data_IF_139375213661
#
_entry.id   IF_139375213661
#
_cell.length_a   1.000
_cell.length_b   1.000
_cell.length_c   1.000
_cell.angle_alpha   90.00
_cell.angle_beta   90.00
_cell.angle_gamma   90.00
#
_symmetry.space_group_name_H-M   'P 1'
#
loop_
_entity.id
_entity.type
_entity.pdbx_description
1 polymer ?
#
# COMPACT_ATOMS: atom_id res chain seq x y z
N UNK A 1 -1.19 -40.30 -19.38
CA UNK A 1 -0.17 -39.31 -19.11
C UNK A 1 -1.33 -38.07 -18.42
N UNK A 2 -1.41 -37.74 -17.79
CA UNK A 2 -2.53 -36.22 -17.01
C UNK A 2 -1.56 -35.07 -16.63
N UNK A 3 -1.16 -34.18 -18.18
CA UNK A 3 -0.68 -32.92 -17.74
C UNK A 3 -1.78 -32.65 -16.74
N UNK A 4 -1.08 -32.09 -15.35
CA UNK A 4 -1.71 -31.25 -14.43
C UNK A 4 -1.70 -29.62 -14.97
N UNK A 5 -2.64 -29.59 -15.63
CA UNK A 5 -2.97 -27.92 -16.42
C UNK A 5 -3.20 -26.91 -15.38
N UNK A 6 -2.61 -26.66 -14.44
CA UNK A 6 -3.02 -25.89 -13.38
C UNK A 6 -2.61 -24.38 -13.97
N UNK A 7 -3.74 -23.55 -14.08
CA UNK A 7 -3.69 -22.16 -14.35
C UNK A 7 -2.90 -21.69 -13.38
N UNK A 8 -1.75 -20.86 -13.16
CA UNK A 8 -1.20 -20.46 -12.50
C UNK A 8 -1.53 -18.91 -12.75
N UNK A 9 -2.29 -18.26 -11.84
CA UNK A 9 -2.43 -16.74 -11.84
C UNK A 9 -1.31 -16.11 -11.25
N UNK A 10 -0.65 -14.96 -12.19
CA UNK A 10 0.11 -13.89 -11.43
C UNK A 10 -0.02 -13.57 -10.06
N UNK A 11 0.76 -13.71 -8.70
CA UNK A 11 0.48 -12.86 -8.06
C UNK A 11 1.74 -12.43 -6.83
N UNK A 12 1.37 -11.08 -6.91
CA UNK A 12 2.60 -10.47 -6.27
C UNK A 12 3.00 -10.81 -5.16
N UNK A 13 4.27 -11.17 -5.08
CA UNK A 13 5.61 -11.34 -3.90
C UNK A 13 5.34 -11.41 -2.36
N UNK A 14 5.12 -11.87 -1.79
CA UNK A 14 4.87 -11.04 -0.42
C UNK A 14 5.61 -10.23 0.58
N UNK A 15 7.04 -10.51 -0.42
CA UNK A 15 8.14 -9.61 -0.09
C UNK A 15 8.38 -8.21 -0.85
N UNK A 16 7.61 -8.26 -1.39
CA UNK A 16 7.47 -7.31 -2.34
C UNK A 16 6.14 -5.90 -1.66
N UNK A 17 5.05 -6.46 -1.15
CA UNK A 17 4.17 -6.15 -0.49
C UNK A 17 4.79 -5.50 0.76
N UNK A 18 5.58 -5.97 1.78
CA UNK A 18 6.19 -6.37 2.57
C UNK A 18 7.13 -4.71 2.55
N UNK A 19 8.13 -4.68 1.39
CA UNK A 19 8.78 -3.39 0.86
C UNK A 19 7.99 -1.94 0.78
N UNK A 20 6.64 -2.54 0.18
CA UNK A 20 6.06 -1.18 0.14
C UNK A 20 5.14 -0.64 1.24
N UNK A 21 4.39 -1.87 1.73
CA UNK A 21 4.59 -1.34 3.67
C UNK A 21 5.67 -0.65 4.59
N UNK A 22 6.64 -1.06 4.54
CA UNK A 22 7.46 0.01 4.87
C UNK A 22 7.85 0.91 4.39
N UNK A 23 7.71 1.26 3.26
CA UNK A 23 8.36 2.61 2.66
C UNK A 23 7.21 3.62 3.46
N UNK A 24 5.84 2.85 3.03
CA UNK A 24 4.91 3.95 3.53
C UNK A 24 4.72 3.61 4.91
N UNK A 25 5.02 2.94 5.74
CA UNK A 25 5.28 3.29 7.20
C UNK A 25 6.00 4.13 7.68
N UNK A 26 7.41 4.30 6.73
CA UNK A 26 8.48 6.00 6.93
C UNK A 26 7.55 6.64 6.50
N UNK A 27 7.36 6.87 5.70
CA UNK A 27 6.63 7.87 4.76
C UNK A 27 5.64 8.52 5.77
N UNK A 28 4.51 7.68 6.93
CA UNK A 28 3.80 8.28 7.79
C UNK A 28 4.06 8.20 8.88
N UNK A 29 4.88 7.73 9.56
CA UNK A 29 5.68 7.87 11.11
C UNK A 29 6.52 9.03 11.33
N UNK A 30 5.99 9.47 12.51
CA UNK A 30 6.89 10.93 12.46
C UNK A 30 6.23 12.01 12.10
N UNK A 31 5.11 12.05 11.32
CA UNK A 31 4.79 12.78 10.11
C UNK A 31 3.55 13.51 10.64
N UNK A 32 3.37 13.36 12.26
CA UNK A 32 1.85 14.10 13.14
C UNK A 32 1.44 15.78 12.82
N UNK A 33 3.08 16.27 12.43
CA UNK A 33 3.16 17.80 12.34
C UNK A 33 2.97 18.64 10.92
N UNK A 34 2.83 17.29 10.14
CA UNK A 34 2.72 17.45 8.38
C UNK A 34 1.45 17.74 7.82
N UNK A 35 0.74 18.49 7.41
CA UNK A 35 -0.39 18.90 6.37
C UNK A 35 -0.87 17.68 6.07
N UNK A 36 -1.66 17.23 5.99
CA UNK A 36 -2.41 16.14 5.06
C UNK A 36 -2.23 15.83 3.56
N UNK A 37 -2.46 16.95 2.95
CA UNK A 37 -2.03 16.99 1.64
C UNK A 37 -0.77 17.39 1.39
N UNK A 38 0.57 17.34 2.41
CA UNK A 38 2.17 17.41 1.60
C UNK A 38 2.17 15.72 1.71
N UNK A 39 1.50 14.95 3.24
CA UNK A 39 1.45 13.17 3.03
C UNK A 39 0.72 12.96 2.05
N UNK A 40 -0.19 13.45 1.35
CA UNK A 40 -0.63 12.44 0.59
C UNK A 40 -0.01 12.67 -1.34
N UNK A 41 0.62 13.97 -1.21
CA UNK A 41 1.51 14.07 -2.47
C UNK A 41 2.99 13.67 -2.57
N UNK A 42 3.67 13.05 -1.14
CA UNK A 42 4.52 12.26 -0.94
C UNK A 42 3.83 10.58 -1.33
N UNK A 43 2.88 10.11 -0.39
CA UNK A 43 2.30 8.79 -1.03
C UNK A 43 1.93 8.36 -2.31
N UNK A 44 1.03 9.42 -2.93
CA UNK A 44 0.68 9.03 -4.45
C UNK A 44 1.67 8.77 -5.73
N UNK A 45 2.60 9.02 -5.88
CA UNK A 45 3.82 8.96 -6.36
C UNK A 45 4.42 6.93 -6.12
N UNK A 46 4.41 6.80 -5.06
CA UNK A 46 4.44 6.35 -4.23
C UNK A 46 3.84 5.02 -5.14
N UNK A 47 2.23 4.52 -4.52
CA UNK A 47 1.72 4.00 -4.96
C UNK A 47 0.79 4.33 -6.10
N UNK A 48 1.48 5.12 -7.61
CA UNK A 48 1.44 5.16 -8.84
C UNK A 48 1.94 4.10 -9.33
N UNK A 49 3.18 4.72 -8.86
CA UNK A 49 4.21 3.29 -9.46
C UNK A 49 4.61 1.94 -9.17
N UNK A 50 4.39 1.61 -7.96
CA UNK A 50 3.50 0.42 -7.44
C UNK A 50 2.73 -0.38 -7.98
N UNK A 51 1.36 0.45 -8.33
CA UNK A 51 0.46 0.14 -9.31
C UNK A 51 0.42 -0.04 -10.70
N UNK A 52 1.44 0.75 -11.28
CA UNK A 52 1.66 0.69 -12.36
C UNK A 52 2.45 -0.73 -13.10
N UNK A 53 3.74 -0.92 -11.73
CA UNK A 53 4.69 -2.30 -11.94
C UNK A 53 3.68 -3.58 -11.88
N UNK A 54 2.61 -3.78 -10.63
CA UNK A 54 1.81 -4.94 -10.61
C UNK A 54 0.77 -4.81 -11.18
N UNK A 55 0.47 -3.99 -12.51
CA UNK A 55 -0.68 -3.95 -13.48
C UNK A 55 -1.00 -5.19 -13.88
N UNK A 56 -0.44 -6.06 -13.98
CA UNK A 56 0.00 -7.33 -14.76
C UNK A 56 -0.83 -8.38 -14.20
N UNK A 57 -0.68 -8.07 -12.56
CA UNK A 57 -1.16 -9.10 -11.21
C UNK A 57 -3.06 -9.47 -11.76
N UNK A 58 -3.58 -10.49 -11.61
CA UNK A 58 -4.50 -11.52 -11.81
C UNK A 58 -5.01 -11.41 -10.19
N UNK A 59 -4.45 -11.24 -9.62
CA UNK A 59 -4.99 -11.79 -8.08
C UNK A 59 -5.42 -9.93 -7.23
N UNK A 60 -5.96 -9.43 -7.35
CA UNK A 60 -6.62 -8.50 -6.66
C UNK A 60 -6.57 -8.01 -4.77
N UNK A 61 -6.88 -9.43 -4.58
CA UNK A 61 -7.11 -9.41 -3.07
C UNK A 61 -5.89 -8.76 -1.97
N UNK A 62 -4.96 -9.12 -2.55
CA UNK A 62 -3.59 -8.27 -1.96
C UNK A 62 -3.61 -7.04 -1.95
N UNK A 63 -4.19 -6.20 -3.14
CA UNK A 63 -4.08 -4.87 -3.73
C UNK A 63 -5.35 -4.36 -2.32
N UNK A 64 -6.36 -5.12 -2.51
CA UNK A 64 -7.24 -4.66 -1.11
C UNK A 64 -7.06 -4.60 0.15
N UNK A 65 -6.01 -5.94 0.38
CA UNK A 65 -5.88 -5.85 1.74
C UNK A 65 -4.53 -4.17 1.77
N UNK A 66 -3.81 -4.31 1.21
CA UNK A 66 -2.68 -3.29 0.92
C UNK A 66 -3.51 -1.83 1.41
N UNK A 67 -4.89 -1.94 0.48
CA UNK A 67 -5.50 -0.32 0.81
C UNK A 67 -5.97 0.37 1.96
N UNK A 68 -6.94 -1.30 2.08
CA UNK A 68 -7.23 -1.09 3.19
C UNK A 68 -6.21 -1.30 4.44
N UNK A 69 -4.79 -1.51 4.30
CA UNK A 69 -3.92 -1.23 5.49
C UNK A 69 -3.55 0.20 5.52
N UNK A 70 -3.19 1.04 4.41
CA UNK A 70 -3.07 2.37 3.88
C UNK A 70 -4.28 3.76 4.43
N UNK A 71 -5.56 3.18 4.24
CA UNK A 71 -6.57 3.71 5.18
C UNK A 71 -6.77 4.04 6.33
N UNK A 72 -6.59 2.72 7.24
CA UNK A 72 -6.06 2.39 8.53
C UNK A 72 -4.78 3.35 9.31
N UNK A 73 -3.68 3.36 8.42
CA UNK A 73 -2.59 3.98 9.10
C UNK A 73 -2.94 5.78 8.37
N UNK A 74 -3.32 6.20 7.69
CA UNK A 74 -3.82 7.47 7.24
C UNK A 74 -5.32 7.82 8.19
N UNK A 75 -6.74 7.30 8.91
CA UNK A 75 -7.05 7.79 9.83
C UNK A 75 -6.29 7.58 11.15
N UNK A 76 -5.31 6.64 11.37
CA UNK A 76 -4.17 7.16 12.94
C UNK A 76 -3.65 8.17 12.64
N UNK A 77 -2.88 9.04 11.40
CA UNK A 77 -2.50 9.81 11.28
C UNK A 77 -3.18 11.11 11.45
N UNK A 78 -4.54 11.06 10.74
CA UNK A 78 -5.69 12.36 11.17
C UNK A 78 -6.35 12.40 12.86
N UNK A 79 -6.58 11.37 13.30
CA UNK A 79 -6.58 10.89 14.96
C UNK A 79 -5.94 11.56 15.41
N UNK A 80 -4.40 11.16 15.16
CA UNK A 80 -2.99 11.96 16.01
C UNK A 80 -3.52 13.55 15.78
N UNK A 81 -3.23 14.01 14.72
CA UNK A 81 -3.58 15.36 14.04
C UNK A 81 -4.34 16.46 15.12
N UNK A 82 -5.44 15.54 14.73
CA UNK A 82 -6.94 15.92 15.83
C UNK A 82 -6.18 16.27 17.18
N UNK A 83 -6.21 15.14 17.96
CA UNK A 83 -5.87 15.19 19.54
C UNK A 83 -4.75 16.24 19.53
N UNK A 84 -4.02 16.68 18.72
CA UNK A 84 -3.05 17.84 19.21
C UNK A 84 -3.63 19.34 18.90
N UNK A 85 -5.04 19.12 18.16
CA UNK A 85 -5.33 20.88 18.10
C UNK A 85 -5.92 20.97 19.58
#
# INVERSE_FOLDING_TARGET
SVTHHKITKLKISTSSVSRVKDKIRVLLTGNVSRAMKTVLRELNPVLRGWMSYFRLTEVKGCLDELDSWIRRKLRCLIWRQRKRS
#
